data_IF_586825107360
#
_entry.id   IF_586825107360
#
_cell.length_a   1.000
_cell.length_b   1.000
_cell.length_c   1.000
_cell.angle_alpha   90.00
_cell.angle_beta   90.00
_cell.angle_gamma   90.00
#
_symmetry.space_group_name_H-M   'P 1'
#
loop_
_entity.id
_entity.type
_entity.pdbx_description
1 polymer ?
#
# COMPACT_ATOMS: atom_id res chain seq x y z
N UNK A 1 -10.67 -15.36 -8.43
CA UNK A 1 -10.46 -14.05 -8.40
C UNK A 1 -9.41 -13.27 -8.28
N UNK A 2 -8.57 -12.55 -9.06
CA UNK A 2 -7.43 -11.83 -9.19
C UNK A 2 -7.15 -10.36 -9.37
N UNK A 3 -6.34 -10.27 -7.87
CA UNK A 3 -6.33 -8.68 -8.11
C UNK A 3 -5.41 -8.11 -9.42
N UNK A 4 -4.73 -8.74 -9.90
CA UNK A 4 -4.06 -8.10 -11.12
C UNK A 4 -5.51 -7.76 -12.11
N UNK A 5 -5.98 -8.31 -12.49
CA UNK A 5 -7.04 -8.11 -13.34
C UNK A 5 -7.87 -7.49 -12.70
N UNK A 6 -8.76 -7.31 -11.35
CA UNK A 6 -8.89 -5.56 -11.35
C UNK A 6 -8.20 -4.51 -11.55
N UNK A 7 -7.27 -4.85 -11.20
CA UNK A 7 -5.74 -3.42 -11.29
C UNK A 7 -6.23 -2.98 -12.87
N UNK A 8 -5.97 -3.84 -13.50
CA UNK A 8 -5.77 -4.14 -14.88
C UNK A 8 -7.32 -3.10 -15.46
N UNK A 9 -8.50 -3.73 -15.42
CA UNK A 9 -9.57 -3.45 -15.32
C UNK A 9 -9.90 -1.98 -15.36
N UNK A 10 -9.31 -1.36 -14.06
CA UNK A 10 -9.40 -0.10 -13.49
C UNK A 10 -7.98 0.84 -13.98
N UNK A 11 -7.58 0.92 -14.82
CA UNK A 11 -6.15 1.40 -15.11
C UNK A 11 -5.05 1.59 -14.10
N UNK A 12 -4.98 0.88 -13.36
CA UNK A 12 -3.74 1.15 -12.33
C UNK A 12 -2.70 0.61 -12.21
N UNK A 13 -1.76 1.60 -12.50
CA UNK A 13 -0.42 1.31 -12.80
C UNK A 13 0.20 0.97 -11.21
N UNK A 14 1.25 0.25 -11.84
CA UNK A 14 2.38 -0.26 -10.38
C UNK A 14 2.97 0.76 -9.31
N UNK A 15 2.88 1.82 -10.27
CA UNK A 15 3.68 3.21 -10.00
C UNK A 15 2.55 3.75 -8.71
N UNK A 16 1.05 3.95 -9.56
CA UNK A 16 0.11 4.20 -8.46
C UNK A 16 0.01 3.61 -7.14
N UNK A 17 0.12 2.45 -7.14
CA UNK A 17 0.33 1.08 -5.89
C UNK A 17 1.79 1.96 -4.88
N UNK A 18 2.41 1.55 -5.85
CA UNK A 18 3.88 1.70 -4.98
C UNK A 18 3.88 3.77 -4.17
N UNK A 19 3.19 4.49 -5.17
CA UNK A 19 2.85 5.84 -4.35
C UNK A 19 1.93 5.94 -3.42
N UNK A 20 0.93 5.23 -3.51
CA UNK A 20 -0.19 4.76 -2.34
C UNK A 20 0.24 4.20 -1.15
N UNK A 21 0.97 2.94 -1.61
CA UNK A 21 2.06 2.54 -0.11
C UNK A 21 2.77 3.22 0.24
N UNK A 22 3.86 4.17 -0.32
CA UNK A 22 4.64 5.27 0.49
C UNK A 22 3.88 6.11 0.83
N UNK A 23 2.72 6.93 0.58
CA UNK A 23 1.64 7.91 1.54
C UNK A 23 1.43 7.40 2.79
N UNK A 24 0.86 6.20 2.51
CA UNK A 24 0.34 5.25 3.61
C UNK A 24 1.45 4.97 4.63
N UNK A 25 2.50 4.68 4.53
CA UNK A 25 4.02 4.82 4.92
C UNK A 25 4.15 5.51 5.41
N UNK A 26 3.93 6.85 5.08
CA UNK A 26 4.50 8.31 5.58
C UNK A 26 3.84 8.96 6.62
N UNK A 27 2.30 8.26 5.97
CA UNK A 27 1.40 8.54 7.56
C UNK A 27 1.43 7.82 8.57
N UNK A 28 1.85 6.47 9.00
CA UNK A 28 1.81 5.70 9.67
C UNK A 28 3.48 6.27 10.44
N UNK A 29 4.35 7.11 9.76
CA UNK A 29 5.43 7.73 10.53
C UNK A 29 5.05 8.69 11.00
N UNK A 30 4.19 9.35 10.63
CA UNK A 30 4.00 11.21 11.46
C UNK A 30 3.16 10.64 12.20
N UNK A 31 2.33 9.00 12.55
CA UNK A 31 1.73 9.00 13.93
C UNK A 31 2.33 8.54 15.08
N UNK A 32 3.67 8.53 15.11
CA UNK A 32 4.99 8.38 15.79
C UNK A 32 5.36 10.08 16.06
N UNK A 33 4.73 10.66 15.80
CA UNK A 33 4.90 12.60 16.53
C UNK A 33 4.95 12.71 18.03
N UNK A 34 4.34 12.16 18.64
CA UNK A 34 4.56 11.82 20.39
C UNK A 34 5.30 10.80 20.78
N UNK A 35 5.99 10.07 20.14
CA UNK A 35 6.75 9.09 20.22
C UNK A 35 7.80 8.43 19.16
N UNK A 36 8.50 9.44 19.32
CA UNK A 36 9.75 9.25 18.11
C UNK A 36 10.46 8.03 18.22
N UNK A 37 10.65 7.93 19.46
CA UNK A 37 11.89 7.00 20.04
C UNK A 37 10.93 5.30 19.41
N UNK A 38 9.98 5.35 19.25
CA UNK A 38 9.59 4.05 18.49
C UNK A 38 9.76 4.02 17.36
N UNK A 39 9.57 4.89 16.40
CA UNK A 39 10.15 5.57 14.99
C UNK A 39 11.56 5.00 14.37
N UNK A 40 12.07 5.79 15.62
CA UNK A 40 14.13 5.20 16.09
C UNK A 40 13.92 3.96 15.81
N UNK A 41 13.17 3.09 17.00
CA UNK A 41 14.07 1.66 17.04
C UNK A 41 13.90 0.82 15.52
N UNK A 42 12.12 1.04 15.57
CA UNK A 42 11.64 0.50 13.85
C UNK A 42 13.24 0.79 12.37
N UNK A 43 13.83 2.06 12.49
CA UNK A 43 14.47 2.17 12.19
C UNK A 43 15.93 2.36 11.97
N UNK A 44 16.29 2.07 13.36
CA UNK A 44 17.65 1.19 13.82
C UNK A 44 17.58 -0.24 13.60
N UNK A 45 16.30 -0.64 13.67
CA UNK A 45 16.46 -2.65 13.37
C UNK A 45 16.29 -2.66 12.01
N UNK A 46 16.24 -1.54 10.89
CA UNK A 46 16.22 -1.99 9.56
C UNK A 46 15.05 -2.21 9.00
N UNK A 47 13.95 -2.70 10.12
CA UNK A 47 12.44 -2.78 9.87
C UNK A 47 11.37 -1.79 8.91
N UNK A 48 12.02 -0.60 8.36
CA UNK A 48 11.77 0.04 7.81
C UNK A 48 12.08 -0.37 5.79
N UNK A 49 13.71 -0.53 5.89
CA UNK A 49 14.12 -0.68 4.84
C UNK A 49 13.50 -2.29 4.32
N UNK A 50 13.49 -3.10 5.26
CA UNK A 50 12.36 -4.46 5.09
C UNK A 50 11.26 -4.52 4.69
N UNK A 51 9.95 -3.56 4.95
CA UNK A 51 9.14 -3.00 4.50
C UNK A 51 8.44 -2.94 3.57
N UNK A 52 9.86 -1.54 3.38
CA UNK A 52 9.63 -0.79 1.80
C UNK A 52 10.64 -1.71 1.01
N UNK A 53 11.32 -2.39 0.55
CA UNK A 53 11.71 -3.90 -0.20
C UNK A 53 10.42 -4.37 -0.90
N UNK A 54 10.37 -5.02 -1.93
CA UNK A 54 9.08 -5.27 -3.06
C UNK A 54 8.10 -5.01 -2.17
N UNK A 55 7.84 -4.02 -1.98
CA UNK A 55 6.43 -3.25 -1.06
C UNK A 55 5.40 -3.74 -1.97
N UNK A 56 4.99 -3.34 -2.86
CA UNK A 56 3.95 -3.76 -4.04
C UNK A 56 3.88 -5.56 -4.33
N UNK A 57 4.79 -5.92 -4.78
CA UNK A 57 4.67 -7.21 -4.94
C UNK A 57 4.25 -7.89 -3.45
N UNK A 58 4.71 -7.95 -2.43
CA UNK A 58 4.12 -8.30 -1.06
C UNK A 58 2.52 -8.24 -0.79
N UNK A 59 2.56 -6.32 -1.15
CA UNK A 59 1.05 -6.38 -1.22
C UNK A 59 0.23 -6.88 -2.01
N UNK A 60 0.37 -6.66 -3.38
CA UNK A 60 -0.37 -7.58 -3.86
C UNK A 60 -0.36 -9.36 -3.58
N UNK A 61 0.38 -9.66 -3.46
CA UNK A 61 0.64 -11.17 -2.79
C UNK A 61 -0.45 -11.28 -1.48
N UNK A 62 -0.10 -10.55 -0.92
CA UNK A 62 -1.08 -10.26 0.41
C UNK A 62 -2.87 -10.04 0.00
N UNK A 63 -2.83 -9.11 -0.76
CA UNK A 63 -4.52 -9.25 -1.76
C UNK A 63 -4.69 -10.38 -1.89
N UNK A 64 -4.39 -11.12 -3.04
CA UNK A 64 -4.33 -12.11 -3.40
C UNK A 64 -5.07 -13.30 -2.63
N UNK A 65 -4.53 -13.30 -1.61
CA UNK A 65 -4.20 -14.44 -0.43
C UNK A 65 -5.61 -14.16 0.21
N UNK A 66 -5.73 -12.67 0.44
CA UNK A 66 -7.31 -12.28 1.50
C UNK A 66 -8.60 -12.97 0.45
N UNK A 67 -8.46 -12.31 -0.84
CA UNK A 67 -9.26 -12.72 -2.06
C UNK A 67 -9.30 -14.28 -2.01
N UNK A 68 -8.71 -15.20 -1.84
CA UNK A 68 -8.52 -16.25 -2.11
C UNK A 68 -9.43 -17.35 -0.25
N UNK A 69 -8.68 -16.26 0.25
CA UNK A 69 -9.53 -17.33 1.76
C UNK A 69 -10.54 -16.25 2.13
N UNK A 70 -11.64 -15.54 1.11
CA UNK A 70 -12.76 -14.96 1.59
C UNK A 70 -12.98 -13.54 2.65
N UNK A 71 -11.59 -13.37 2.88
CA UNK A 71 -11.57 -12.24 3.63
C UNK A 71 -11.67 -10.60 3.05
N UNK A 72 -11.70 -10.87 1.70
CA UNK A 72 -11.66 -9.39 0.91
C UNK A 72 -13.10 -10.18 -0.18
N UNK A 73 -13.63 -9.31 -0.32
CA UNK A 73 -14.58 -9.29 -1.59
C UNK A 73 -14.52 -8.19 -2.83
N UNK A 74 -14.86 -8.38 -3.87
CA UNK A 74 -14.95 -7.47 -4.92
C UNK A 74 -15.23 -6.17 -4.12
N UNK A 75 -16.52 -5.67 -3.50
CA UNK A 75 -16.54 -4.70 -3.01
C UNK A 75 -15.42 -4.16 -2.30
N UNK A 76 -14.28 -4.52 -1.44
CA UNK A 76 -13.62 -4.43 -0.76
C UNK A 76 -12.27 -3.80 -1.60
N UNK A 77 -12.01 -4.25 -3.07
CA UNK A 77 -10.98 -4.24 -3.86
C UNK A 77 -11.59 -3.03 -4.58
N UNK A 78 -12.48 -2.95 -4.75
CA UNK A 78 -13.15 -1.55 -5.63
C UNK A 78 -12.77 -0.40 -4.27
N UNK A 79 -12.85 -0.59 -3.07
CA UNK A 79 -12.25 0.96 -2.07
C UNK A 79 -11.07 0.87 -2.57
N UNK A 80 -10.44 -0.03 -2.40
CA UNK A 80 -8.73 -0.12 -1.83
C UNK A 80 -8.75 0.84 -3.53
N UNK A 81 -9.07 -0.23 -5.08
CA UNK A 81 -8.42 0.57 -5.65
C UNK A 81 -9.13 2.42 -6.29
N UNK A 82 -10.65 2.76 -5.20
CA UNK A 82 -10.58 4.07 -5.34
C UNK A 82 -9.84 5.09 -4.29
N UNK A 83 -9.05 4.41 -3.52
CA UNK A 83 -8.30 4.84 -2.41
C UNK A 83 -6.61 5.12 -3.39
N UNK A 84 -6.22 4.03 -3.93
CA UNK A 84 -5.08 4.05 -4.95
C UNK A 84 -4.70 5.13 -5.65
N UNK A 85 -6.36 5.31 -6.95
CA UNK A 85 -6.63 6.46 -7.53
C UNK A 85 -6.73 7.56 -6.70
N UNK A 86 -7.34 7.79 -6.15
CA UNK A 86 -7.24 9.10 -5.22
C UNK A 86 -6.13 9.35 -4.52
N UNK A 87 -4.61 8.66 -4.16
CA UNK A 87 -3.52 9.06 -4.10
C UNK A 87 -2.88 9.26 -4.98
N UNK A 88 -2.93 8.52 -6.28
CA UNK A 88 -2.11 8.94 -7.41
C UNK A 88 -2.82 10.37 -7.97
N UNK A 89 -3.78 10.82 -7.75
CA UNK A 89 -4.15 12.19 -8.79
C UNK A 89 -3.66 13.13 -7.47
N UNK A 90 -3.26 13.22 -6.35
CA UNK A 90 -2.60 13.77 -5.19
C UNK A 90 -1.11 13.76 -5.52
N UNK A 91 -0.60 13.08 -6.47
CA UNK A 91 0.71 13.20 -6.26
C UNK A 91 1.35 14.04 -7.01
N UNK A 92 2.47 14.66 -6.10
CA UNK A 92 3.12 16.47 -7.12
C UNK A 92 3.43 15.61 -8.21
N UNK A 93 2.95 16.80 -9.21
CA UNK A 93 4.05 16.28 -10.45
C UNK A 93 5.79 17.46 -10.41
N UNK A 94 6.75 15.97 -11.16
CA UNK A 94 7.31 16.61 -10.72
C UNK A 94 7.59 17.60 -12.00
#
# INVERSE_FOLDING_TARGET
MDIQRLLQEHDVAIDDIRWYLALTTAERFLSYQEVPEELALLIWRGTVADELYEMEERWLSLQNQKLSDGRLDEAGIRELIREIKSAAERRPLS
#
